data_IF_765148189987
#
_entry.id   IF_765148189987
#
_cell.length_a   1.000
_cell.length_b   1.000
_cell.length_c   1.000
_cell.angle_alpha   90.00
_cell.angle_beta   90.00
_cell.angle_gamma   90.00
#
_symmetry.space_group_name_H-M   'P 1'
#
loop_
_entity.id
_entity.type
_entity.pdbx_description
1 polymer ?
#
# COMPACT_ATOMS: atom_id res chain seq x y z
N UNK A 1 2.74 -31.79 -17.33
CA UNK A 1 2.67 -30.23 -17.99
C UNK A 1 2.23 -29.41 -16.76
N UNK A 2 2.28 -28.42 -15.98
CA UNK A 2 1.87 -27.47 -15.04
C UNK A 2 0.75 -27.19 -14.71
N UNK A 3 0.05 -27.66 -13.50
CA UNK A 3 -1.61 -27.91 -13.03
C UNK A 3 -1.73 -26.34 -13.04
N UNK A 4 -3.25 -25.68 -13.44
CA UNK A 4 -3.43 -24.49 -13.86
C UNK A 4 -4.14 -24.08 -12.39
N UNK A 5 -3.57 -23.01 -11.48
CA UNK A 5 -4.47 -22.19 -10.72
C UNK A 5 -4.20 -20.84 -11.13
N UNK A 6 -5.72 -20.08 -10.42
CA UNK A 6 -6.08 -18.91 -10.67
C UNK A 6 -5.54 -17.82 -9.68
N UNK A 7 -5.52 -17.01 -10.24
CA UNK A 7 -5.30 -15.53 -9.16
C UNK A 7 -6.56 -14.85 -10.02
N UNK A 8 -7.44 -14.48 -8.91
CA UNK A 8 -8.69 -13.95 -8.81
C UNK A 8 -8.84 -12.55 -8.41
N UNK A 9 -8.89 -11.44 -8.76
CA UNK A 9 -8.89 -9.92 -8.26
C UNK A 9 -9.87 -9.36 -9.21
N UNK A 10 -10.94 -8.68 -8.00
CA UNK A 10 -12.19 -7.67 -8.49
C UNK A 10 -11.63 -6.64 -9.71
N UNK A 11 -10.34 -6.52 -9.70
CA UNK A 11 -9.58 -5.31 -11.21
C UNK A 11 -9.31 -6.39 -12.43
N UNK A 12 -8.70 -7.02 -12.16
CA UNK A 12 -8.87 -8.26 -13.12
C UNK A 12 -9.43 -8.79 -14.22
N UNK A 13 -10.62 -8.17 -14.26
CA UNK A 13 -12.02 -8.80 -15.22
C UNK A 13 -11.37 -8.82 -16.68
N UNK A 14 -10.34 -8.41 -17.51
CA UNK A 14 -10.01 -9.15 -18.60
C UNK A 14 -8.55 -8.01 -18.75
N UNK A 15 -7.88 -8.81 -17.94
CA UNK A 15 -6.35 -7.84 -17.47
C UNK A 15 -5.37 -8.69 -18.37
N UNK A 16 -5.78 -9.61 -19.28
CA UNK A 16 -4.50 -10.41 -19.93
C UNK A 16 -2.84 -10.34 -19.34
N UNK A 17 -3.57 -11.10 -17.84
CA UNK A 17 -2.20 -11.40 -17.18
C UNK A 17 -1.31 -10.06 -16.50
N UNK A 18 -2.01 -9.07 -16.50
CA UNK A 18 -1.13 -7.75 -16.19
C UNK A 18 -0.49 -7.71 -15.28
N UNK A 19 -1.39 -8.18 -13.72
CA UNK A 19 -0.47 -8.22 -13.01
C UNK A 19 0.87 -8.93 -12.74
N UNK A 20 1.02 -9.76 -13.50
CA UNK A 20 2.44 -10.70 -14.07
C UNK A 20 3.15 -10.27 -15.23
N UNK A 21 2.40 -8.83 -15.78
CA UNK A 21 3.56 -8.39 -16.70
C UNK A 21 4.00 -7.18 -16.23
N UNK A 22 5.51 -7.25 -16.69
CA UNK A 22 6.17 -6.12 -16.67
C UNK A 22 6.15 -4.90 -17.49
N UNK A 23 5.72 -3.76 -17.39
CA UNK A 23 5.33 -2.73 -18.08
C UNK A 23 6.25 -1.37 -17.73
N UNK A 24 7.49 -0.88 -17.90
CA UNK A 24 8.19 0.21 -18.05
C UNK A 24 7.62 1.10 -17.68
N UNK A 25 6.63 1.66 -18.00
CA UNK A 25 5.64 2.63 -18.38
C UNK A 25 4.10 2.25 -17.62
N UNK A 26 4.16 1.75 -16.59
CA UNK A 26 3.22 1.70 -15.81
C UNK A 26 3.50 2.54 -14.76
N UNK A 27 2.86 3.19 -14.06
CA UNK A 27 2.71 4.07 -12.76
C UNK A 27 2.55 2.56 -11.86
N UNK A 28 3.63 3.01 -10.74
CA UNK A 28 4.08 1.75 -9.55
C UNK A 28 3.87 0.39 -10.17
N UNK A 29 5.18 0.01 -10.75
CA UNK A 29 6.24 -0.90 -10.72
C UNK A 29 6.42 -2.01 -9.67
N UNK A 30 6.94 -1.56 -8.49
CA UNK A 30 7.03 -2.10 -7.54
C UNK A 30 5.66 -2.48 -6.56
N UNK A 31 4.64 -1.82 -6.95
CA UNK A 31 3.49 -2.98 -6.67
C UNK A 31 3.38 -4.34 -7.40
N UNK A 32 3.89 -4.50 -8.51
CA UNK A 32 3.70 -5.85 -9.05
C UNK A 32 4.83 -6.96 -8.87
N UNK A 33 6.09 -6.72 -8.49
CA UNK A 33 7.09 -7.56 -8.37
C UNK A 33 6.56 -8.64 -7.18
N UNK A 34 5.51 -8.37 -6.27
CA UNK A 34 5.31 -9.63 -4.79
C UNK A 34 4.61 -10.43 -5.98
N UNK A 35 3.82 -10.32 -6.95
CA UNK A 35 3.05 -11.01 -7.61
C UNK A 35 3.95 -11.54 -8.72
N UNK A 36 4.49 -11.11 -9.09
CA UNK A 36 5.33 -12.10 -9.90
C UNK A 36 6.44 -12.79 -9.95
N UNK A 37 6.96 -12.81 -8.66
CA UNK A 37 7.91 -13.59 -7.69
C UNK A 37 6.57 -14.87 -6.92
N UNK A 38 5.95 -14.23 -7.17
CA UNK A 38 4.90 -15.21 -6.42
C UNK A 38 4.33 -16.53 -7.50
N UNK A 39 4.15 -15.90 -8.64
CA UNK A 39 4.21 -16.74 -9.88
C UNK A 39 5.05 -17.20 -10.12
N UNK A 40 6.29 -16.82 -10.09
CA UNK A 40 7.31 -17.92 -10.24
C UNK A 40 7.50 -18.74 -9.03
N UNK A 41 7.33 -18.89 -8.31
CA UNK A 41 7.49 -19.57 -6.67
C UNK A 41 6.46 -20.89 -7.15
N UNK A 42 5.23 -20.60 -7.59
CA UNK A 42 4.54 -21.80 -8.21
C UNK A 42 4.80 -22.08 -9.32
N UNK A 43 5.37 -21.80 -9.87
CA UNK A 43 5.76 -22.34 -11.29
C UNK A 43 6.75 -23.35 -11.01
N UNK A 44 7.68 -23.06 -10.16
CA UNK A 44 8.74 -24.10 -9.58
C UNK A 44 8.38 -25.02 -9.12
N UNK A 45 7.08 -25.06 -8.39
CA UNK A 45 6.35 -25.95 -7.75
C UNK A 45 5.37 -27.21 -8.38
N UNK A 46 6.03 -26.46 -10.42
CA UNK A 46 4.93 -27.07 -10.73
C UNK A 46 3.41 -26.64 -10.81
N UNK A 47 2.80 -25.34 -10.43
CA UNK A 47 1.75 -25.11 -10.99
C UNK A 47 1.78 -23.80 -11.60
N UNK A 48 1.31 -23.68 -12.52
CA UNK A 48 0.90 -22.44 -13.59
C UNK A 48 -0.25 -21.40 -13.02
N UNK A 49 0.08 -20.49 -12.24
CA UNK A 49 -1.04 -19.37 -11.86
C UNK A 49 -0.71 -18.19 -13.01
N UNK A 50 -1.92 -18.13 -12.94
CA UNK A 50 -2.37 -16.93 -14.05
C UNK A 50 -3.70 -16.29 -13.37
N UNK A 51 -4.25 -15.26 -14.10
CA UNK A 51 -5.48 -14.19 -13.95
C UNK A 51 -6.72 -15.40 -14.36
N UNK A 52 -7.81 -14.62 -13.64
CA UNK A 52 -9.10 -16.17 -14.13
C UNK A 52 -9.32 -15.50 -15.73
N UNK A 53 -8.97 -14.99 -16.59
CA UNK A 53 -9.09 -14.94 -18.16
C UNK A 53 -8.46 -15.65 -18.58
N UNK A 54 -7.36 -15.91 -18.12
CA UNK A 54 -6.26 -17.15 -18.44
C UNK A 54 -6.88 -18.17 -17.97
N UNK A 55 -6.76 -18.67 -16.37
CA UNK A 55 -7.09 -19.96 -16.22
C UNK A 55 -8.14 -19.68 -14.95
N UNK A 56 -9.54 -20.25 -15.52
CA UNK A 56 -10.37 -20.08 -15.36
C UNK A 56 -10.40 -20.99 -13.96
N UNK A 57 -11.31 -20.62 -13.02
CA UNK A 57 -11.48 -20.86 -11.57
C UNK A 57 -12.14 -22.46 -11.26
N UNK A 58 -13.13 -22.43 -12.26
CA UNK A 58 -13.42 -24.36 -12.58
C UNK A 58 -12.80 -24.85 -12.93
N UNK A 59 -11.85 -24.72 -13.36
CA UNK A 59 -10.96 -25.48 -14.39
C UNK A 59 -9.41 -26.03 -13.45
N UNK A 60 -8.96 -24.97 -12.66
CA UNK A 60 -7.85 -24.75 -11.10
C UNK A 60 -7.92 -25.57 -10.23
N UNK A 61 -6.92 -26.11 -10.12
CA UNK A 61 -6.43 -26.96 -8.58
C UNK A 61 -6.54 -25.89 -7.56
N UNK A 62 -6.14 -24.49 -7.74
CA UNK A 62 -6.58 -23.60 -6.56
C UNK A 62 -6.52 -22.83 -6.81
N UNK A 63 -7.56 -21.17 -6.41
CA UNK A 63 -8.12 -20.07 -6.73
C UNK A 63 -7.10 -19.26 -5.45
N UNK A 64 -6.90 -18.42 -5.56
CA UNK A 64 -6.17 -17.06 -4.58
C UNK A 64 -6.89 -15.78 -5.12
N UNK A 65 -7.96 -15.66 -4.01
CA UNK A 65 -8.59 -14.34 -4.13
C UNK A 65 -7.79 -13.26 -3.45
N UNK A 66 -7.84 -12.20 -4.34
CA UNK A 66 -7.25 -10.90 -4.10
C UNK A 66 -8.64 -10.15 -3.15
N UNK A 67 -8.63 -9.73 -2.01
CA UNK A 67 -9.71 -9.09 -1.80
C UNK A 67 -11.02 -10.17 -2.08
N UNK A 68 -11.56 -9.61 -1.25
CA UNK A 68 -13.13 -10.38 -1.15
C UNK A 68 -13.52 -9.71 -2.63
N UNK A 69 -14.36 -11.17 -3.50
CA UNK A 69 -15.53 -10.92 -4.72
C UNK A 69 -16.26 -10.01 -4.44
N UNK A 70 -16.52 -8.93 -5.38
CA UNK A 70 -18.01 -8.14 -5.04
C UNK A 70 -19.02 -8.68 -4.82
N UNK A 71 -19.18 -10.08 -5.95
CA UNK A 71 -20.84 -11.12 -6.64
C UNK A 71 -20.21 -12.34 -5.48
N UNK A 72 -19.30 -11.88 -4.22
CA UNK A 72 -19.29 -13.46 -3.36
C UNK A 72 -20.36 -14.47 -3.32
N UNK A 73 -22.08 -13.51 -3.60
CA UNK A 73 -22.95 -14.23 -3.71
C UNK A 73 -23.68 -14.77 -4.67
N UNK A 74 -22.55 -14.78 -5.77
CA UNK A 74 -23.22 -15.10 -7.69
C UNK A 74 -22.18 -16.24 -7.94
N UNK A 75 -20.98 -16.06 -7.34
CA UNK A 75 -20.21 -16.64 -7.60
C UNK A 75 -20.13 -17.91 -7.08
N UNK A 76 -18.98 -19.31 -7.49
CA UNK A 76 -19.32 -20.43 -6.92
C UNK A 76 -17.90 -20.18 -6.46
N UNK A 77 -17.60 -20.43 -4.82
CA UNK A 77 -16.24 -20.90 -4.76
C UNK A 77 -16.01 -22.23 -4.47
N UNK A 78 -14.11 -22.57 -5.17
CA UNK A 78 -14.29 -24.02 -5.25
C UNK A 78 -13.59 -24.55 -3.48
N UNK A 79 -13.96 -25.72 -3.15
CA UNK A 79 -13.03 -26.21 -2.33
C UNK A 79 -11.70 -25.14 -2.39
N UNK A 80 -10.62 -25.67 -2.91
CA UNK A 80 -9.29 -24.88 -2.46
C UNK A 80 -8.96 -23.47 -2.51
N UNK A 81 -10.10 -22.59 -2.32
CA UNK A 81 -9.58 -21.50 -2.58
C UNK A 81 -9.18 -20.51 -1.45
N UNK A 82 -8.37 -19.88 -1.74
CA UNK A 82 -7.69 -18.76 -0.21
C UNK A 82 -7.90 -17.31 -0.70
N UNK A 83 -7.77 -16.81 0.28
CA UNK A 83 -8.24 -15.31 0.26
C UNK A 83 -7.21 -14.39 1.39
N UNK A 84 -6.71 -13.81 0.33
CA UNK A 84 -5.46 -12.44 1.14
C UNK A 84 -6.21 -10.94 1.01
N UNK A 85 -6.77 -10.68 2.19
CA UNK A 85 -7.24 -9.68 2.82
C UNK A 85 -6.24 -8.84 2.52
N UNK A 86 -6.26 -8.23 1.39
CA UNK A 86 -5.37 -7.02 0.85
C UNK A 86 -5.48 -5.21 1.47
N UNK A 87 -6.58 -5.52 1.14
CA UNK A 87 -7.19 -3.73 1.55
C UNK A 87 -7.80 -3.74 3.21
N UNK A 88 -7.64 -2.64 3.56
CA UNK A 88 -8.11 -2.14 5.10
C UNK A 88 -9.48 -1.92 4.84
N UNK A 89 -10.41 -1.80 6.12
CA UNK A 89 -12.03 -1.60 5.74
C UNK A 89 -12.17 0.10 5.27
N UNK A 90 -11.46 1.00 5.19
CA UNK A 90 -11.56 1.88 4.33
C UNK A 90 -12.12 1.59 2.55
N UNK A 91 -10.96 0.56 1.91
CA UNK A 91 -10.92 0.66 0.49
C UNK A 91 -12.21 -0.77 -0.05
N UNK A 92 -11.62 -2.00 1.13
CA UNK A 92 -12.88 -3.00 0.93
C UNK A 92 -13.53 -3.30 1.91
N UNK A 93 -14.41 -2.59 2.15
CA UNK A 93 -15.47 -3.33 3.67
C UNK A 93 -16.24 -4.38 3.84
N UNK A 94 -15.89 -4.79 2.35
CA UNK A 94 -16.54 -6.40 1.83
C UNK A 94 -15.42 -7.78 2.31
N UNK A 95 -14.11 -6.96 2.49
CA UNK A 95 -13.16 -8.25 3.62
C UNK A 95 -13.22 -8.15 4.87
N UNK A 96 -13.98 -7.45 5.95
CA UNK A 96 -14.61 -7.77 6.90
C UNK A 96 -15.87 -8.24 7.26
N UNK A 97 -16.73 -8.59 6.16
CA UNK A 97 -17.61 -9.48 6.67
C UNK A 97 -17.49 -11.07 6.96
N UNK A 98 -17.47 -10.82 8.35
CA UNK A 98 -16.89 -12.09 8.47
C UNK A 98 -17.08 -13.85 8.05
N UNK A 99 -18.65 -13.52 8.23
CA UNK A 99 -19.40 -14.76 7.75
C UNK A 99 -19.32 -15.48 6.29
N UNK A 100 -18.44 -14.83 5.35
CA UNK A 100 -18.11 -14.75 3.99
C UNK A 100 -16.55 -15.64 4.04
N UNK A 101 -15.55 -15.70 5.40
CA UNK A 101 -14.54 -15.89 5.18
C UNK A 101 -14.65 -17.56 5.67
N UNK A 102 -15.86 -18.07 5.87
CA UNK A 102 -16.28 -19.57 5.76
C UNK A 102 -16.03 -20.08 4.48
N UNK A 103 -16.35 -19.68 3.19
CA UNK A 103 -15.78 -20.05 2.29
C UNK A 103 -14.63 -20.26 1.07
N UNK A 104 -13.25 -20.01 2.43
CA UNK A 104 -12.70 -19.77 2.11
C UNK A 104 -11.42 -21.13 2.71
N UNK A 105 -10.57 -22.19 2.21
CA UNK A 105 -9.48 -23.08 3.34
C UNK A 105 -8.74 -22.30 3.94
N UNK A 106 -8.02 -21.08 3.70
CA UNK A 106 -7.40 -20.16 4.77
C UNK A 106 -7.22 -19.13 4.01
N UNK A 107 -6.92 -17.82 5.10
CA UNK A 107 -6.95 -16.63 4.77
C UNK A 107 -5.69 -16.06 5.21
N UNK A 108 -4.97 -15.42 4.06
CA UNK A 108 -4.04 -14.60 4.85
C UNK A 108 -3.81 -13.15 5.41
N UNK A 109 -4.12 -12.73 6.26
CA UNK A 109 -4.49 -11.08 6.85
C UNK A 109 -3.04 -10.62 7.28
N UNK A 110 -2.92 -9.23 7.21
CA UNK A 110 -2.35 -7.98 7.89
C UNK A 110 -2.81 -8.45 9.30
N UNK A 111 -4.10 -8.00 9.86
CA UNK A 111 -4.83 -8.04 10.43
C UNK A 111 -4.54 -9.25 11.30
N UNK A 112 -3.85 -8.61 12.88
CA UNK A 112 -3.25 -9.70 13.89
C UNK A 112 -4.06 -10.42 14.48
N UNK A 113 -5.16 -9.96 14.82
CA UNK A 113 -6.64 -9.96 15.98
C UNK A 113 -7.13 -11.09 15.42
N UNK A 114 -7.13 -11.43 14.18
CA UNK A 114 -7.66 -12.46 13.21
C UNK A 114 -7.04 -13.68 13.28
N UNK A 115 -5.23 -13.57 13.55
CA UNK A 115 -4.31 -14.79 13.32
C UNK A 115 -4.40 -15.88 14.40
N UNK A 116 -4.91 -17.12 13.85
CA UNK A 116 -4.39 -18.35 14.83
C UNK A 116 -3.78 -19.32 14.11
N UNK A 117 -2.86 -19.16 12.88
CA UNK A 117 -2.12 -19.99 12.31
C UNK A 117 -2.79 -21.40 11.87
N UNK A 118 -4.38 -21.27 11.72
CA UNK A 118 -4.90 -22.25 11.36
C UNK A 118 -5.95 -21.99 10.21
N UNK A 119 -6.53 -21.31 10.33
CA UNK A 119 -7.55 -20.68 8.94
C UNK A 119 -7.08 -19.40 8.98
N UNK A 120 -6.07 -18.56 9.69
CA UNK A 120 -5.80 -17.09 9.55
C UNK A 120 -4.66 -17.35 9.49
N UNK A 121 -3.47 -16.62 8.70
CA UNK A 121 -2.13 -16.39 8.37
C UNK A 121 -1.64 -15.03 8.46
N UNK A 122 -0.81 -14.92 9.10
CA UNK A 122 -0.14 -13.37 9.59
C UNK A 122 1.18 -13.12 8.12
N UNK A 123 0.56 -12.32 7.14
CA UNK A 123 1.14 -11.45 6.35
C UNK A 123 1.67 -10.22 6.40
N UNK A 124 2.52 -9.77 5.77
CA UNK A 124 3.24 -8.39 6.17
C UNK A 124 3.19 -7.83 4.61
N UNK A 125 2.97 -6.85 4.24
CA UNK A 125 3.49 -6.34 2.39
C UNK A 125 4.17 -6.39 2.50
N UNK A 126 4.77 -7.07 1.23
CA UNK A 126 6.48 -7.52 0.64
C UNK A 126 6.59 -6.24 0.55
N UNK A 127 7.87 -5.69 0.57
CA UNK A 127 8.97 -5.02 0.09
C UNK A 127 10.18 -5.24 -0.31
N UNK A 128 10.77 -4.55 -1.19
CA UNK A 128 12.41 -4.52 -1.30
C UNK A 128 12.76 -4.16 -0.12
N UNK A 129 13.95 -4.34 0.31
CA UNK A 129 14.70 -4.40 1.61
C UNK A 129 16.24 -3.22 0.74
N UNK A 130 16.02 -2.53 0.10
CA UNK A 130 17.32 -1.80 -0.43
C UNK A 130 17.01 -0.29 0.58
N UNK A 131 18.41 0.18 0.33
CA UNK A 131 18.79 1.78 0.97
C UNK A 131 19.62 2.54 0.09
N UNK A 132 18.66 3.82 -0.48
CA UNK A 132 19.78 4.60 -0.87
C UNK A 132 19.68 6.05 -0.53
N UNK A 133 20.26 7.18 -0.30
CA UNK A 133 19.96 8.39 0.35
C UNK A 133 21.40 9.40 -0.39
N UNK A 134 20.39 10.43 -1.41
CA UNK A 134 21.04 11.51 -1.38
C UNK A 134 21.42 12.65 -0.06
N UNK A 135 22.51 13.17 -0.44
CA UNK A 135 23.19 14.04 0.27
C UNK A 135 21.78 15.05 0.91
N UNK A 136 22.15 15.43 2.27
CA UNK A 136 21.43 16.32 3.12
C UNK A 136 21.06 17.28 2.50
N UNK A 137 22.24 18.23 2.01
CA UNK A 137 21.79 19.67 1.40
C UNK A 137 21.01 19.88 0.31
N UNK A 138 20.92 18.35 -0.43
CA UNK A 138 20.40 18.70 -1.64
C UNK A 138 18.98 18.23 -1.47
N UNK A 139 18.63 17.79 -0.88
CA UNK A 139 17.33 17.40 0.03
C UNK A 139 16.49 18.77 0.06
N UNK A 140 14.94 18.77 -0.54
CA UNK A 140 13.82 19.79 -0.28
C UNK A 140 13.44 19.29 1.31
N UNK A 141 12.64 19.85 1.90
CA UNK A 141 12.16 19.71 3.38
C UNK A 141 10.80 18.65 3.83
N UNK A 142 10.09 18.79 3.18
CA UNK A 142 8.86 17.73 3.24
C UNK A 142 7.78 17.33 1.61
N UNK A 143 7.45 16.27 1.70
CA UNK A 143 6.90 15.80 0.61
C UNK A 143 5.47 15.06 0.88
N UNK A 144 5.00 14.71 0.33
CA UNK A 144 4.11 13.16 0.40
C UNK A 144 3.01 12.92 -0.65
N UNK A 145 3.20 11.37 -0.97
CA UNK A 145 2.80 10.84 -2.43
C UNK A 145 1.56 10.29 -1.98
N UNK A 146 0.52 10.80 -2.26
CA UNK A 146 -0.84 10.01 -2.16
C UNK A 146 -1.60 10.24 -3.15
N UNK A 147 -2.24 9.16 -3.60
CA UNK A 147 -3.86 9.71 -4.82
C UNK A 147 -4.91 10.47 -3.93
N UNK A 148 -5.53 11.13 -4.80
CA UNK A 148 -6.73 12.24 -4.65
C UNK A 148 -7.75 11.16 -4.16
N UNK A 149 -7.88 10.85 -3.10
CA UNK A 149 -9.37 9.38 -2.57
C UNK A 149 -10.40 10.29 -1.70
N UNK A 150 -11.54 9.84 -1.67
CA UNK A 150 -12.23 9.87 -0.88
C UNK A 150 -12.87 8.51 -0.02
N UNK A 151 -13.32 8.79 1.39
CA UNK A 151 -14.47 7.79 2.04
C UNK A 151 -14.90 8.61 2.85
N UNK A 152 -16.02 7.68 3.41
CA UNK A 152 -16.87 8.37 4.72
C UNK A 152 -16.54 7.64 5.26
N UNK A 153 -15.75 6.56 5.71
CA UNK A 153 -15.84 5.68 6.49
C UNK A 153 -14.42 6.43 8.17
N UNK A 154 -15.30 6.65 9.00
CA UNK A 154 -14.26 7.17 9.85
C UNK A 154 -13.17 7.18 10.22
N UNK A 155 -12.37 5.78 9.77
CA UNK A 155 -10.97 5.99 10.36
C UNK A 155 -9.91 6.31 8.83
N UNK A 156 -11.29 6.71 7.92
CA UNK A 156 -10.15 7.08 6.62
C UNK A 156 -8.95 8.57 7.13
N UNK A 157 -7.94 8.60 6.49
CA UNK A 157 -6.84 9.65 6.66
C UNK A 157 -7.08 10.39 5.49
N UNK A 158 -7.47 10.03 4.54
CA UNK A 158 -7.92 11.14 2.92
C UNK A 158 -7.78 12.05 3.84
N UNK A 159 -8.77 12.78 4.35
CA UNK A 159 -9.19 14.19 4.86
C UNK A 159 -8.33 14.74 5.26
N UNK A 160 -7.50 14.20 6.19
CA UNK A 160 -6.35 14.07 6.87
C UNK A 160 -4.88 14.62 5.96
N UNK A 161 -4.70 14.15 5.06
CA UNK A 161 -4.08 14.43 3.29
C UNK A 161 -4.70 15.69 2.98
N UNK A 162 -5.77 15.78 2.81
CA UNK A 162 -6.38 17.59 2.36
C UNK A 162 -6.10 18.67 3.77
N UNK A 163 -6.42 18.55 4.58
CA UNK A 163 -6.14 19.05 5.69
C UNK A 163 -4.78 19.42 5.56
N UNK A 164 -3.61 18.76 5.52
CA UNK A 164 -2.44 18.64 5.32
C UNK A 164 -1.55 19.74 4.40
N UNK A 165 -2.13 19.69 2.52
CA UNK A 165 -2.05 20.04 2.14
C UNK A 165 -2.51 21.40 1.60
N UNK A 166 -3.76 21.77 2.21
CA UNK A 166 -4.61 23.09 2.81
C UNK A 166 -3.29 23.88 3.90
N UNK A 167 -3.42 23.22 4.84
CA UNK A 167 -2.36 23.78 5.76
C UNK A 167 -1.24 24.29 5.19
N UNK A 168 -0.48 23.82 4.28
CA UNK A 168 0.87 24.37 3.66
C UNK A 168 0.60 24.87 2.98
N UNK A 169 -0.19 25.12 1.86
CA UNK A 169 -0.47 25.84 1.27
C UNK A 169 -0.60 27.47 1.59
N UNK A 170 -1.30 27.37 2.97
CA UNK A 170 -1.34 28.72 3.55
C UNK A 170 -0.64 29.19 4.13
N UNK A 171 0.40 28.21 4.74
CA UNK A 171 1.57 29.01 5.74
C UNK A 171 2.91 28.46 5.31
N UNK A 172 3.28 27.63 4.42
CA UNK A 172 4.75 27.34 4.08
C UNK A 172 4.77 26.49 2.78
N UNK A 173 4.03 27.04 2.23
CA UNK A 173 4.00 26.50 0.27
C UNK A 173 5.69 26.08 -0.41
N UNK A 174 6.38 26.97 0.36
CA UNK A 174 7.85 26.36 -0.26
C UNK A 174 8.48 25.21 -0.05
N UNK A 175 8.21 25.23 1.42
CA UNK A 175 8.85 23.12 2.23
C UNK A 175 7.78 22.52 1.96
N UNK A 176 6.82 22.19 1.40
CA UNK A 176 5.84 21.51 0.94
C UNK A 176 5.49 21.14 -0.38
N UNK A 177 5.85 20.42 -0.96
CA UNK A 177 5.29 19.65 -2.70
C UNK A 177 4.81 18.21 -2.12
N UNK A 178 4.15 17.99 -3.42
CA UNK A 178 2.83 16.60 -3.29
C UNK A 178 2.27 16.07 -4.59
N UNK A 179 3.03 15.09 -4.67
CA UNK A 179 2.32 13.67 -6.04
C UNK A 179 0.95 12.91 -5.69
N UNK A 180 0.63 12.69 -6.77
CA UNK A 180 -0.16 11.45 -6.68
C UNK A 180 -1.40 11.78 -8.13
N UNK A 181 -1.80 10.41 -8.05
CA UNK A 181 -3.31 10.22 -9.12
C UNK A 181 -4.40 11.51 -8.62
N UNK A 182 -4.56 12.07 -9.57
CA UNK A 182 -6.41 12.64 -9.07
C UNK A 182 -6.50 13.57 -8.57
N UNK A 183 -5.26 14.66 -7.77
CA UNK A 183 -5.61 15.78 -7.81
C UNK A 183 -5.97 16.91 -8.64
N UNK A 184 -5.42 16.55 -9.67
CA UNK A 184 -5.50 17.21 -11.27
C UNK A 184 -7.41 17.16 -11.68
N UNK A 185 -8.08 16.68 -10.34
CA UNK A 185 -9.88 16.68 -10.93
C UNK A 185 -10.51 16.57 -9.70
N UNK A 186 -11.44 17.12 -9.96
CA UNK A 186 -12.45 17.27 -8.53
C UNK A 186 -13.01 15.73 -8.18
N UNK A 187 -13.07 15.98 -7.00
CA UNK A 187 -13.71 14.60 -6.33
C UNK A 187 -14.52 14.86 -5.45
N UNK A 188 -15.82 14.34 -5.09
CA UNK A 188 -16.07 14.54 -4.42
C UNK A 188 -16.79 13.29 -3.46
N UNK A 189 -17.47 13.83 -2.29
CA UNK A 189 -18.39 12.87 -1.82
C UNK A 189 -19.60 12.28 -2.30
N UNK A 190 -19.71 12.94 -3.67
CA UNK A 190 -21.31 12.27 -4.06
C UNK A 190 -21.00 11.22 -4.85
N UNK A 191 -21.24 10.28 -5.24
CA UNK A 191 -21.03 9.25 -6.16
C UNK A 191 -21.37 9.67 -7.30
N UNK A 192 -23.05 10.13 -6.95
CA UNK A 192 -24.04 10.71 -8.45
C UNK A 192 -23.29 11.70 -9.12
N UNK A 193 -22.65 12.77 -7.89
CA UNK A 193 -22.08 13.97 -8.63
C UNK A 193 -21.18 13.58 -9.80
N UNK A 194 -20.01 12.69 -9.00
CA UNK A 194 -18.95 12.30 -9.51
C UNK A 194 -19.16 11.14 -10.87
N UNK A 195 -20.16 10.52 -10.82
CA UNK A 195 -20.45 10.02 -12.01
C UNK A 195 -20.88 10.97 -13.18
N UNK A 196 -21.85 12.32 -13.07
CA UNK A 196 -22.05 13.35 -13.95
C UNK A 196 -21.19 14.08 -14.16
N UNK A 197 -20.31 13.94 -13.31
CA UNK A 197 -18.51 15.09 -13.64
C UNK A 197 -17.94 14.34 -14.84
N UNK A 198 -17.82 13.18 -14.28
CA UNK A 198 -16.72 12.34 -15.43
C UNK A 198 -17.63 11.74 -16.90
N UNK A 199 -18.85 11.65 -16.99
CA UNK A 199 -19.20 11.35 -18.22
C UNK A 199 -19.25 12.82 -18.71
N UNK A 200 -19.34 13.98 -18.19
CA UNK A 200 -19.59 15.07 -19.07
C UNK A 200 -17.80 15.74 -19.24
N UNK A 201 -17.25 15.35 -19.00
CA UNK A 201 -15.29 15.50 -18.81
C UNK A 201 -15.07 16.72 -17.87
N UNK A 202 -15.94 17.20 -17.02
CA UNK A 202 -16.38 18.63 -16.52
C UNK A 202 -14.62 18.14 -15.31
N UNK A 203 -14.20 17.27 -14.79
CA UNK A 203 -13.60 16.46 -13.63
C UNK A 203 -12.10 17.78 -13.91
N UNK A 204 -11.76 18.02 -14.79
CA UNK A 204 -9.98 18.91 -14.58
C UNK A 204 -10.82 20.09 -14.85
N UNK A 205 -11.82 20.77 -15.66
CA UNK A 205 -12.14 22.42 -15.69
C UNK A 205 -12.63 22.63 -14.14
N UNK A 206 -13.24 21.79 -13.16
CA UNK A 206 -13.37 21.90 -12.16
C UNK A 206 -12.50 21.57 -10.78
N UNK A 207 -11.32 20.88 -11.56
CA UNK A 207 -10.04 20.76 -10.77
C UNK A 207 -9.91 21.73 -9.52
N UNK A 208 -9.53 21.18 -8.20
CA UNK A 208 -8.77 22.36 -7.48
C UNK A 208 -7.32 22.60 -8.09
N UNK A 209 -6.53 24.12 -7.95
CA UNK A 209 -5.55 24.24 -8.73
C UNK A 209 -4.30 24.44 -7.48
N UNK A 210 -3.23 23.51 -6.70
CA UNK A 210 -2.92 23.46 -5.83
C UNK A 210 -1.50 23.79 -6.91
N UNK A 211 -0.88 25.23 -5.75
CA UNK A 211 0.78 25.11 -6.03
C UNK A 211 1.64 24.57 -6.36
N UNK A 212 1.39 23.76 -5.32
CA UNK A 212 2.81 22.92 -4.60
C UNK A 212 2.13 21.06 -5.18
N UNK A 213 1.58 21.08 -5.97
CA UNK A 213 0.93 19.66 -6.73
C UNK A 213 2.04 19.50 -8.15
N UNK A 214 2.15 18.46 -8.16
CA UNK A 214 4.03 18.32 -8.44
C UNK A 214 3.53 17.21 -9.82
N UNK A 215 1.92 16.77 -9.85
CA UNK A 215 1.61 15.64 -11.02
C UNK A 215 2.08 13.98 -10.34
N UNK A 216 1.30 13.35 -11.17
CA UNK A 216 1.87 11.75 -10.55
C UNK A 216 3.17 11.46 -11.44
N UNK A 217 3.78 10.52 -10.45
CA UNK A 217 5.19 9.93 -10.24
C UNK A 217 4.93 8.38 -11.29
N UNK A 218 5.22 8.04 -12.24
CA UNK A 218 5.51 6.81 -12.43
C UNK A 218 6.80 6.02 -11.57
N UNK A 219 7.95 6.36 -11.06
CA UNK A 219 8.54 5.94 -10.44
C UNK A 219 9.05 6.82 -9.17
N UNK A 220 8.48 6.17 -7.71
CA UNK A 220 8.28 6.84 -6.52
C UNK A 220 9.37 7.13 -6.20
N UNK A 221 11.08 6.19 -6.52
CA UNK A 221 12.22 6.77 -6.00
C UNK A 221 12.58 8.42 -6.52
N UNK A 222 12.47 8.46 -7.64
CA UNK A 222 12.77 9.74 -8.45
C UNK A 222 11.81 10.77 -8.10
N UNK A 223 10.63 10.69 -7.47
CA UNK A 223 10.54 11.72 -6.60
C UNK A 223 10.65 11.68 -5.11
N UNK A 224 10.92 10.49 -4.09
CA UNK A 224 10.77 10.80 -2.74
C UNK A 224 12.27 10.98 -2.12
N UNK A 225 13.70 10.71 -3.33
CA UNK A 225 14.53 10.98 -2.79
C UNK A 225 14.96 12.02 -3.03
N UNK A 226 14.73 13.36 -3.30
CA UNK A 226 14.65 14.44 -3.20
C UNK A 226 13.97 15.06 -1.85
N UNK A 227 13.63 14.39 -0.78
CA UNK A 227 13.22 15.04 0.19
C UNK A 227 13.64 14.42 1.34
N UNK A 228 13.86 15.15 2.78
CA UNK A 228 14.33 14.99 4.31
C UNK A 228 13.20 13.70 4.64
N UNK A 229 12.14 14.90 4.54
CA UNK A 229 10.87 14.19 5.15
C UNK A 229 9.97 14.11 4.33
N UNK A 230 8.49 12.59 4.47
CA UNK A 230 7.24 12.40 3.82
C UNK A 230 6.72 12.39 4.59
N UNK A 231 5.09 12.45 4.66
CA UNK A 231 4.21 12.28 4.97
C UNK A 231 3.82 10.80 4.46
N UNK A 232 4.13 9.76 6.03
CA UNK A 232 3.46 8.27 5.49
C UNK A 232 2.23 8.24 6.06
N UNK A 233 1.14 8.75 5.45
CA UNK A 233 -0.20 8.53 5.65
C UNK A 233 -0.25 6.82 5.36
N UNK A 234 -1.03 6.03 6.30
CA UNK A 234 -1.62 4.67 5.57
C UNK A 234 -2.74 5.60 5.31
N UNK A 235 -3.88 4.38 4.36
CA UNK A 235 -5.24 4.97 3.97
C UNK A 235 -6.30 4.88 5.16
N UNK A 236 -6.00 4.15 6.06
CA UNK A 236 -6.67 4.26 7.41
C UNK A 236 -5.84 4.03 8.71
N UNK A 237 -6.67 4.66 9.38
CA UNK A 237 -5.91 3.99 11.45
C UNK A 237 -6.24 2.96 11.41
N UNK A 238 -5.44 2.21 12.21
CA UNK A 238 -5.93 0.77 12.82
C UNK A 238 -5.57 0.17 13.73
N UNK A 239 -5.89 -0.56 14.24
CA UNK A 239 -5.23 -1.03 15.47
C UNK A 239 -4.47 -2.09 15.67
N UNK A 240 -4.75 -2.88 14.78
CA UNK A 240 -4.42 -4.46 14.11
C UNK A 240 -3.14 -4.38 12.98
N UNK A 241 -2.58 -3.74 12.88
CA UNK A 241 -1.08 -3.35 12.12
C UNK A 241 -1.51 -3.85 10.84
N UNK A 242 -1.77 -2.47 10.12
CA UNK A 242 -1.94 -2.37 8.55
C UNK A 242 -1.07 -1.10 8.72
N UNK A 243 0.24 -2.06 8.22
CA UNK A 243 1.67 -1.47 7.57
C UNK A 243 1.78 -1.41 6.48
N UNK A 244 2.03 -0.65 5.16
CA UNK A 244 1.60 -1.16 3.94
C UNK A 244 3.40 -0.61 3.33
N UNK A 245 3.34 -0.34 2.22
CA UNK A 245 4.66 -0.25 1.23
C UNK A 245 4.97 1.61 1.67
N UNK A 246 4.12 2.32 2.32
CA UNK A 246 4.51 3.48 1.99
C UNK A 246 5.57 4.09 2.93
N UNK A 247 5.85 3.23 3.82
CA UNK A 247 7.18 3.45 5.13
C UNK A 247 8.55 2.89 4.08
N UNK A 248 7.75 1.91 3.43
CA UNK A 248 9.60 1.49 2.86
C UNK A 248 9.72 1.61 1.78
N UNK A 249 8.56 2.36 0.79
CA UNK A 249 8.83 3.68 0.02
C UNK A 249 10.11 4.92 0.97
N UNK A 250 9.60 5.45 1.90
CA UNK A 250 10.46 6.48 2.43
C UNK A 250 11.79 5.57 2.83
N UNK A 251 11.89 4.64 3.99
CA UNK A 251 13.34 3.89 4.11
C UNK A 251 13.81 3.35 2.79
N UNK A 252 13.49 2.90 1.68
CA UNK A 252 14.77 2.55 0.57
C UNK A 252 14.98 4.04 -0.34
N UNK A 253 14.46 4.74 0.07
CA UNK A 253 14.81 6.04 -0.42
C UNK A 253 15.67 7.20 0.52
N UNK A 254 15.88 6.87 1.71
CA UNK A 254 16.16 7.49 3.02
C UNK A 254 16.07 8.56 3.23
N UNK A 255 14.26 8.47 3.56
CA UNK A 255 13.26 9.56 3.64
C UNK A 255 13.09 9.42 4.82
N UNK A 256 13.30 10.09 5.85
CA UNK A 256 12.44 9.70 7.62
C UNK A 256 10.91 10.31 7.09
N UNK A 257 9.55 9.25 7.35
CA UNK A 257 8.58 9.20 7.24
C UNK A 257 7.83 9.64 8.75
N UNK A 258 7.13 10.74 8.13
CA UNK A 258 6.13 11.15 9.25
C UNK A 258 4.97 10.39 9.38
N UNK A 259 5.16 9.52 10.55
CA UNK A 259 4.36 8.37 9.97
C UNK A 259 2.88 8.58 10.77
N UNK A 260 1.50 8.00 10.27
CA UNK A 260 0.12 8.03 10.96
C UNK A 260 -0.63 6.98 10.35
N UNK A 261 -1.01 5.88 11.03
CA UNK A 261 -1.64 4.62 10.85
C UNK A 261 -1.81 3.45 11.78
N UNK A 262 -1.17 2.49 11.53
CA UNK A 262 -1.54 1.33 12.55
C UNK A 262 -0.77 1.61 13.62
N UNK A 263 -1.47 1.47 15.27
CA UNK A 263 -0.75 1.85 16.58
C UNK A 263 0.05 0.71 16.67
N UNK A 264 0.07 -0.11 15.91
CA UNK A 264 0.95 -1.30 16.81
C UNK A 264 2.56 -1.56 15.64
N UNK A 265 2.63 0.25 15.27
CA UNK A 265 3.58 -0.27 14.57
C UNK A 265 5.22 -0.52 15.02
N UNK A 266 4.92 -0.06 16.03
CA UNK A 266 6.38 0.12 16.80
C UNK A 266 6.48 -1.58 17.87
N UNK A 267 5.25 -2.44 17.39
CA UNK A 267 5.66 -3.67 17.54
C UNK A 267 6.89 -4.69 16.51
N UNK A 268 6.54 -3.91 15.70
CA UNK A 268 7.88 -4.81 14.48
C UNK A 268 8.13 -3.70 14.07
N UNK A 269 8.27 -2.61 13.88
CA UNK A 269 9.34 -1.57 13.07
C UNK A 269 9.72 -0.69 13.91
N UNK A 270 11.01 -0.45 14.58
CA UNK A 270 11.24 0.48 15.11
C UNK A 270 10.97 2.22 15.42
N UNK A 271 10.45 2.57 16.47
CA UNK A 271 9.85 3.99 16.50
C UNK A 271 11.45 5.21 15.91
N UNK A 272 12.30 5.09 16.65
CA UNK A 272 13.52 5.54 16.16
C UNK A 272 13.57 5.76 14.50
N UNK A 273 13.18 5.06 13.75
CA UNK A 273 13.44 4.96 12.63
C UNK A 273 12.33 6.11 11.52
N UNK A 274 11.51 6.72 12.44
CA UNK A 274 10.16 7.18 12.06
C UNK A 274 10.18 8.81 12.87
N UNK A 275 9.28 9.65 12.26
CA UNK A 275 8.62 10.60 13.37
C UNK A 275 6.95 10.16 13.26
N UNK A 276 6.76 10.19 14.55
CA UNK A 276 5.39 9.47 14.41
C UNK A 276 4.10 11.30 14.88
N UNK A 277 3.08 10.80 13.53
CA UNK A 277 2.75 12.48 13.36
C UNK A 277 1.74 12.83 15.27
N UNK A 278 1.47 11.75 15.61
CA UNK A 278 0.41 11.42 17.00
C UNK A 278 1.43 11.98 18.22
N UNK A 279 2.23 12.68 17.77
CA UNK A 279 3.26 13.04 18.75
C UNK A 279 3.43 14.20 19.17
N UNK A 280 2.64 14.57 18.09
CA UNK A 280 2.48 16.33 17.71
C UNK A 280 0.87 16.65 17.94
N UNK A 281 0.54 18.11 18.52
CA UNK A 281 -1.05 18.30 18.82
C UNK A 281 -1.45 19.09 16.92
N UNK A 282 -0.87 19.26 16.35
CA UNK A 282 -1.13 19.93 15.30
C UNK A 282 -0.33 20.01 14.00
N UNK A 283 -0.23 20.60 12.78
CA UNK A 283 0.92 20.53 11.59
C UNK A 283 1.94 21.63 11.71
N UNK A 284 1.33 23.07 12.65
CA UNK A 284 2.77 24.13 13.02
C UNK A 284 3.71 23.40 13.84
N UNK A 285 2.90 22.73 15.31
CA UNK A 285 4.29 22.09 15.95
C UNK A 285 5.06 20.99 15.45
N UNK A 286 4.46 20.32 14.41
CA UNK A 286 5.13 19.27 13.83
C UNK A 286 6.38 19.96 12.71
N UNK A 287 5.94 20.82 12.18
CA UNK A 287 6.94 21.94 11.15
C UNK A 287 7.55 22.73 11.80
N UNK A 288 7.11 22.91 13.12
CA UNK A 288 8.55 23.89 13.51
C UNK A 288 9.56 22.80 14.08
N UNK A 289 9.07 21.71 14.76
CA UNK A 289 9.79 20.50 14.88
C UNK A 289 10.65 19.89 13.47
N UNK A 290 10.25 19.70 12.57
CA UNK A 290 11.07 19.78 11.50
C UNK A 290 12.21 20.87 10.74
N UNK A 291 11.61 21.45 10.87
CA UNK A 291 12.43 22.87 10.31
C UNK A 291 13.61 23.01 11.03
N UNK A 292 13.51 22.84 12.44
CA UNK A 292 14.45 22.95 13.64
C UNK A 292 15.31 21.67 13.85
N UNK A 293 15.08 20.71 12.97
CA UNK A 293 15.67 19.27 13.10
C UNK A 293 17.39 19.51 12.66
N UNK A 294 18.47 19.45 13.59
CA UNK A 294 19.61 18.81 13.07
C UNK A 294 20.00 18.39 12.62
N UNK A 295 21.25 18.59 11.82
CA UNK A 295 21.71 17.32 10.31
C UNK A 295 21.96 16.00 11.90
N UNK A 296 22.49 15.93 12.75
CA UNK A 296 23.02 15.12 12.86
C UNK A 296 21.74 13.88 13.87
N UNK A 297 20.90 14.32 13.94
CA UNK A 297 19.57 13.89 14.20
C UNK A 297 18.64 13.56 13.61
N UNK A 298 18.99 13.82 12.04
CA UNK A 298 18.00 13.61 10.92
C UNK A 298 19.31 12.34 10.30
N UNK A 299 20.46 12.24 10.41
CA UNK A 299 21.78 11.39 9.70
C UNK A 299 21.12 9.88 11.20
N UNK A 300 20.87 10.20 12.49
CA UNK A 300 21.03 9.03 13.47
C UNK A 300 19.63 8.27 12.89
N UNK A 301 18.44 8.96 12.79
CA UNK A 301 16.98 8.89 11.98
C UNK A 301 17.14 8.01 10.76
N UNK A 302 18.40 8.20 9.69
CA UNK A 302 18.76 7.40 8.57
C UNK A 302 19.39 6.24 8.62
N UNK A 303 20.23 6.40 9.65
CA UNK A 303 21.47 5.76 9.93
C UNK A 303 20.59 4.38 10.45
N UNK A 304 19.24 4.78 11.36
CA UNK A 304 18.46 3.40 12.51
C UNK A 304 17.88 3.10 11.09
N UNK A 305 16.84 3.68 10.23
CA UNK A 305 16.47 3.37 8.60
C UNK A 305 17.22 2.18 8.01
N UNK A 306 18.23 2.54 7.55
CA UNK A 306 19.11 1.81 7.13
C UNK A 306 19.72 0.12 7.88
N UNK A 307 20.24 0.41 8.77
CA UNK A 307 20.31 -0.94 9.95
C UNK A 307 19.09 -1.57 10.50
N UNK A 308 17.71 -1.06 10.51
CA UNK A 308 17.03 -1.78 10.61
C UNK A 308 16.21 -2.85 9.09
N UNK A 309 16.40 -2.07 8.10
CA UNK A 309 16.60 -2.79 6.48
C UNK A 309 17.35 -3.93 6.19
N UNK A 310 18.67 -4.07 6.86
CA UNK A 310 19.78 -4.61 6.75
C UNK A 310 19.26 -5.88 8.28
N UNK A 311 18.22 -6.04 9.18
CA UNK A 311 18.48 -6.69 10.20
C UNK A 311 17.70 -7.70 9.64
N UNK A 312 17.35 -8.92 10.80
CA UNK A 312 16.86 -9.93 10.19
C UNK A 312 15.02 -9.42 10.84
N UNK A 313 15.02 -8.54 11.70
CA UNK A 313 13.68 -8.09 12.30
C UNK A 313 12.74 -7.74 10.45
N UNK A 314 13.49 -7.29 9.89
CA UNK A 314 13.28 -6.30 8.42
C UNK A 314 12.61 -7.89 7.68
N UNK A 315 13.09 -8.83 7.57
CA UNK A 315 12.91 -9.78 6.61
C UNK A 315 11.34 -10.20 6.17
N UNK A 316 10.70 -10.06 7.67
CA UNK A 316 9.74 -10.47 7.23
C UNK A 316 8.12 -9.84 6.74
N UNK A 317 9.22 -8.56 6.20
CA UNK A 317 8.24 -7.88 5.29
C UNK A 317 9.05 -7.87 3.84
N UNK A 318 10.16 -8.84 3.72
CA UNK A 318 10.64 -8.93 2.41
C UNK A 318 9.71 -9.48 1.63
N UNK A 319 9.83 -9.29 0.28
CA UNK A 319 8.90 -10.10 -1.52
C UNK A 319 8.44 -11.47 -1.03
N UNK A 320 10.04 -12.28 -0.65
CA UNK A 320 10.26 -13.58 -0.46
C UNK A 320 9.85 -14.14 0.76
N UNK A 321 9.78 -13.52 1.76
CA UNK A 321 9.21 -13.82 3.07
C UNK A 321 7.40 -13.99 2.84
N UNK A 322 7.20 -13.04 1.95
CA UNK A 322 5.65 -13.32 1.61
C UNK A 322 4.93 -14.28 0.71
N UNK A 323 6.30 -14.11 -0.20
CA UNK A 323 6.24 -15.33 -1.49
C UNK A 323 5.99 -17.15 -0.74
N UNK A 324 7.33 -17.29 0.45
CA UNK A 324 7.08 -18.41 0.97
C UNK A 324 5.85 -18.63 1.82
N UNK A 325 5.28 -17.72 2.61
CA UNK A 325 4.29 -17.89 3.41
C UNK A 325 3.38 -18.81 2.61
N UNK A 326 2.91 -17.81 1.09
CA UNK A 326 1.76 -18.42 0.94
C UNK A 326 2.15 -19.52 0.08
N UNK A 327 2.93 -19.71 -0.66
CA UNK A 327 2.88 -20.92 -1.65
C UNK A 327 3.38 -22.30 -0.18
N UNK A 328 3.85 -21.79 0.43
CA UNK A 328 4.13 -23.62 1.48
C UNK A 328 2.71 -23.90 2.29
N UNK A 329 2.10 -22.50 2.87
CA UNK A 329 0.43 -22.76 2.98
C UNK A 329 -0.58 -23.37 2.28
N UNK A 330 -0.71 -22.76 1.11
CA UNK A 330 -1.43 -23.37 0.03
C UNK A 330 -0.61 -25.00 -0.77
N UNK A 331 0.46 -25.08 -0.80
CA UNK A 331 0.97 -26.31 -0.97
C UNK A 331 0.83 -27.64 -0.51
N UNK A 332 0.95 -26.90 1.04
CA UNK A 332 0.57 -28.04 2.22
C UNK A 332 -1.16 -28.80 2.21
N UNK A 333 -1.45 -27.72 1.78
CA UNK A 333 -3.16 -28.24 1.56
C UNK A 333 -3.72 -29.12 0.66
N UNK A 334 -2.88 -29.11 -1.20
CA UNK A 334 -2.95 -29.90 -2.09
C UNK A 334 -2.37 -31.27 -2.04
#
# INVERSE_FOLDING_TARGET
MNKPATLYSNYSLNDSNNIFKVDPNELSIDSKEPHLKLKESFKRLGYDLATKDINKVEDSLFTIFYDMPRAINEISIPKNSYLILWECEVIAPENWIMKNHLKFKKIFTWDSSLVDNVKYFNFRYPNKLDFSNKPYKEKKLISMLAGNKYSNHPLELYSLRKKCIKWFETNNIDDFEFYGIGWDKLITSNRYLNFIIKKWNLSKILSPKYKNYKGSVTNKKDALENYKFCFCFENSLNDQGYISEKIFDCFSNGVVPIYLGSKKINETIPKNTMILFSDFKNFKDLYEYLKSMKKDKYDEITNNIQSFLKSKKASIYSINYFTELITKQIVSDL
#
